data_IF_786609244647
#
_entry.id   IF_786609244647
#
_cell.length_a   1.000
_cell.length_b   1.000
_cell.length_c   1.000
_cell.angle_alpha   90.00
_cell.angle_beta   90.00
_cell.angle_gamma   90.00
#
_symmetry.space_group_name_H-M   'P 1'
#
loop_
_entity.id
_entity.type
_entity.pdbx_description
1 polymer ?
#
# COMPACT_ATOMS: atom_id res chain seq x y z
N UNK A 1 -40.00 -45.80 4.30
CA UNK A 1 -40.15 -44.43 3.64
C UNK A 1 -38.88 -43.58 4.14
N UNK A 2 -37.38 -43.79 3.50
CA UNK A 2 -36.29 -43.00 4.26
C UNK A 2 -36.38 -41.84 4.34
N UNK A 3 -35.50 -41.33 4.74
CA UNK A 3 -35.64 -39.97 5.39
C UNK A 3 -33.89 -39.47 5.96
N UNK A 4 -33.46 -38.93 4.59
CA UNK A 4 -31.92 -39.12 4.94
C UNK A 4 -32.00 -37.68 4.99
N UNK A 5 -31.35 -37.68 6.39
CA UNK A 5 -31.18 -36.27 7.36
C UNK A 5 -29.41 -36.26 6.70
N UNK A 6 -29.17 -35.29 5.25
CA UNK A 6 -27.83 -34.23 5.15
C UNK A 6 -27.78 -33.47 6.06
N UNK A 7 -26.79 -33.67 7.08
CA UNK A 7 -26.31 -32.70 7.82
C UNK A 7 -25.60 -32.49 6.80
N UNK A 8 -25.96 -30.66 6.05
CA UNK A 8 -24.43 -30.30 5.52
C UNK A 8 -23.45 -29.26 6.80
N UNK A 9 -22.62 -29.82 6.98
CA UNK A 9 -21.72 -29.11 7.30
C UNK A 9 -21.25 -28.32 6.28
N UNK A 10 -21.70 -26.81 7.14
CA UNK A 10 -20.99 -25.88 6.87
C UNK A 10 -19.51 -25.70 7.04
N UNK A 11 -18.60 -26.09 6.16
CA UNK A 11 -17.17 -26.20 6.72
C UNK A 11 -16.58 -24.28 6.68
N UNK A 12 -16.59 -23.65 7.46
CA UNK A 12 -16.07 -22.23 7.41
C UNK A 12 -14.50 -22.77 7.04
N UNK A 13 -14.25 -22.92 6.03
CA UNK A 13 -12.88 -22.47 5.27
C UNK A 13 -12.57 -21.34 6.27
N UNK A 14 -11.75 -21.71 7.26
CA UNK A 14 -10.87 -20.28 7.96
C UNK A 14 -10.12 -19.84 7.00
N UNK A 15 -9.58 -18.55 6.01
CA UNK A 15 -8.96 -18.24 5.07
C UNK A 15 -7.87 -17.95 5.88
N UNK A 16 -6.91 -18.96 6.10
CA UNK A 16 -5.75 -18.81 6.65
C UNK A 16 -4.47 -17.73 6.31
N UNK A 17 -5.24 -16.83 5.88
CA UNK A 17 -3.92 -16.17 5.00
C UNK A 17 -2.86 -15.69 6.21
N UNK A 18 -1.82 -16.65 5.19
CA UNK A 18 -0.75 -16.39 6.49
C UNK A 18 -0.32 -15.00 6.57
N UNK A 19 0.20 -15.06 7.41
CA UNK A 19 0.65 -14.08 8.83
C UNK A 19 1.78 -13.38 7.98
N UNK A 20 1.91 -12.42 7.67
CA UNK A 20 3.37 -11.68 6.90
C UNK A 20 4.42 -11.39 8.07
N UNK A 21 5.68 -12.13 7.47
CA UNK A 21 6.89 -12.10 8.09
C UNK A 21 7.54 -10.81 7.56
N UNK A 22 8.91 -10.35 8.60
CA UNK A 22 10.31 -9.68 8.32
C UNK A 22 10.39 -9.95 6.97
N UNK A 23 10.16 -10.70 6.02
CA UNK A 23 11.38 -11.39 5.15
C UNK A 23 10.29 -10.93 3.76
N UNK A 24 9.31 -10.69 4.08
CA UNK A 24 7.78 -10.21 3.11
C UNK A 24 8.07 -8.70 3.45
N UNK A 25 7.63 -8.29 3.97
CA UNK A 25 8.21 -6.50 4.30
C UNK A 25 9.41 -6.18 3.27
N UNK A 26 10.74 -7.02 3.77
CA UNK A 26 11.95 -6.96 3.04
C UNK A 26 12.10 -6.69 1.67
N UNK A 27 10.69 -8.17 1.29
CA UNK A 27 10.29 -8.71 -0.43
C UNK A 27 9.94 -6.84 -0.72
N UNK A 28 8.78 -6.61 0.39
CA UNK A 28 8.16 -5.75 -1.17
C UNK A 28 8.69 -4.27 -0.98
N UNK A 29 9.81 -3.97 0.20
CA UNK A 29 10.44 -2.48 0.06
C UNK A 29 11.77 -2.68 -0.67
N UNK A 30 11.91 -3.94 -1.17
CA UNK A 30 14.20 -3.91 -1.46
C UNK A 30 13.44 -4.25 -2.96
N UNK A 31 12.98 -2.91 -3.84
CA UNK A 31 12.76 -2.64 -4.92
C UNK A 31 13.81 -1.58 -5.90
N UNK A 32 13.77 -1.48 -7.34
CA UNK A 32 14.10 -0.42 -7.44
C UNK A 32 13.02 0.51 -8.01
N UNK A 33 11.44 0.00 -8.28
CA UNK A 33 10.66 0.47 -8.98
C UNK A 33 9.83 1.42 -8.00
N UNK A 34 9.04 2.05 -8.19
CA UNK A 34 8.75 3.18 -7.18
C UNK A 34 7.19 2.78 -6.83
N UNK A 35 7.06 2.35 -5.60
CA UNK A 35 5.83 2.43 -4.98
C UNK A 35 4.41 3.10 -4.43
N UNK A 36 3.63 2.80 -4.86
CA UNK A 36 2.42 3.57 -5.23
C UNK A 36 1.89 3.29 -4.09
N UNK A 37 1.22 4.36 -3.08
CA UNK A 37 -0.26 4.39 -2.85
C UNK A 37 -1.54 4.18 -3.46
N UNK A 38 -2.12 3.15 -3.47
CA UNK A 38 -3.15 2.54 -4.28
C UNK A 38 -4.54 3.12 -3.96
N UNK A 39 -4.63 2.74 -2.22
CA UNK A 39 -5.91 2.67 -1.66
C UNK A 39 -5.56 3.43 0.17
N UNK A 40 -6.57 4.13 0.53
CA UNK A 40 -6.30 4.46 2.01
C UNK A 40 -7.48 4.76 2.48
N UNK A 41 -8.12 4.58 3.97
CA UNK A 41 -9.08 4.96 4.61
C UNK A 41 -8.96 5.90 5.36
N UNK A 42 -8.18 6.79 5.00
CA UNK A 42 -8.57 8.31 5.54
C UNK A 42 -8.53 9.13 4.31
N UNK A 43 -8.84 10.62 4.70
CA UNK A 43 -9.47 11.40 3.52
C UNK A 43 -8.35 12.06 3.43
N UNK A 44 -7.85 13.25 2.75
CA UNK A 44 -7.06 14.18 2.19
C UNK A 44 -7.68 15.40 3.22
N UNK A 45 -8.66 15.34 3.70
CA UNK A 45 -9.36 16.82 4.66
C UNK A 45 -9.05 16.63 5.98
N UNK A 46 -8.63 15.54 7.14
CA UNK A 46 -7.83 15.31 8.05
C UNK A 46 -7.19 16.48 8.44
N UNK A 47 -7.74 17.18 9.31
CA UNK A 47 -7.35 18.08 10.45
C UNK A 47 -6.22 18.99 10.08
N UNK A 48 -5.60 19.27 9.24
CA UNK A 48 -4.73 20.16 8.57
C UNK A 48 -5.06 20.27 6.87
N UNK A 49 -4.39 20.92 6.70
CA UNK A 49 -4.43 21.62 4.94
C UNK A 49 -3.19 20.72 4.17
N UNK A 50 -2.05 20.27 5.32
CA UNK A 50 -1.14 19.76 4.60
C UNK A 50 -1.14 18.49 4.41
N UNK A 51 -2.03 17.67 4.96
CA UNK A 51 -2.35 16.22 4.41
C UNK A 51 -3.10 15.85 3.77
N UNK A 52 -3.23 16.87 2.38
CA UNK A 52 -3.62 17.02 0.90
C UNK A 52 -2.90 16.46 0.00
N UNK A 53 -2.21 15.06 0.48
CA UNK A 53 -1.30 14.25 -0.90
C UNK A 53 -2.22 13.41 -1.20
N UNK A 54 -2.26 13.68 -2.69
CA UNK A 54 -1.83 12.77 -3.43
C UNK A 54 -1.08 12.77 -4.72
N UNK A 55 -1.22 11.37 -5.43
CA UNK A 55 -0.09 11.17 -6.23
C UNK A 55 1.18 10.31 -5.36
N UNK A 56 1.19 9.62 -4.19
CA UNK A 56 2.04 9.21 -3.27
C UNK A 56 2.92 7.95 -3.76
N UNK A 57 3.91 8.08 -3.89
CA UNK A 57 4.80 6.73 -3.89
C UNK A 57 6.32 7.50 -3.42
N UNK A 58 6.63 5.90 -2.94
CA UNK A 58 8.46 5.94 -2.41
C UNK A 58 9.12 5.41 -3.08
N UNK A 59 10.56 5.65 -2.95
CA UNK A 59 11.72 5.13 -4.03
C UNK A 59 12.57 5.00 -2.63
N UNK A 60 13.02 3.93 -3.12
CA UNK A 60 14.34 3.38 -1.91
C UNK A 60 15.30 4.09 -2.60
N UNK A 61 15.74 4.77 -1.22
CA UNK A 61 17.40 5.41 -1.45
C UNK A 61 18.28 4.34 -0.83
N UNK A 62 18.25 3.72 0.02
CA UNK A 62 19.51 2.69 0.46
C UNK A 62 18.93 1.59 1.33
N UNK A 63 18.89 0.51 1.44
CA UNK A 63 18.39 -0.39 2.47
C UNK A 63 19.85 -1.21 3.47
N UNK A 64 19.87 -1.34 4.22
CA UNK A 64 21.06 -2.58 4.67
C UNK A 64 20.33 -2.94 6.42
N UNK A 65 20.58 -4.52 6.65
CA UNK A 65 19.77 -5.14 7.00
C UNK A 65 18.09 -4.86 7.63
N UNK A 66 18.12 -3.98 8.88
CA UNK A 66 16.69 -3.83 9.19
C UNK A 66 16.60 -2.30 8.80
N UNK A 67 17.03 -1.05 7.96
CA UNK A 67 17.35 0.38 7.71
C UNK A 67 16.87 0.79 6.51
N UNK A 68 16.01 1.11 6.50
CA UNK A 68 15.33 1.39 4.78
C UNK A 68 15.48 3.07 5.18
N UNK A 69 15.82 3.50 4.19
CA UNK A 69 15.94 4.65 3.77
C UNK A 69 15.14 5.13 2.66
N UNK A 70 14.52 5.85 2.25
CA UNK A 70 13.23 6.15 1.26
C UNK A 70 13.06 7.09 0.99
N UNK A 71 12.55 7.81 -0.23
CA UNK A 71 11.81 9.80 -1.18
C UNK A 71 10.88 9.18 -0.74
N UNK A 72 10.12 9.72 -0.33
CA UNK A 72 8.61 9.86 -0.71
C UNK A 72 8.33 11.24 -1.43
N UNK A 73 7.65 11.13 -2.32
CA UNK A 73 6.82 12.26 -3.10
C UNK A 73 5.18 11.87 -3.03
N UNK A 74 4.98 13.12 -3.59
CA UNK A 74 3.47 13.41 -3.17
C UNK A 74 2.74 14.91 -4.02
N UNK A 75 2.11 15.65 -4.17
CA UNK A 75 1.31 16.64 -4.78
C UNK A 75 0.93 16.69 -3.54
N UNK A 76 1.06 18.57 -3.21
CA UNK A 76 -0.39 18.95 -1.90
C UNK A 76 -0.58 20.29 -2.09
N UNK A 77 -1.60 21.34 -2.70
CA UNK A 77 -1.88 21.94 -3.22
C UNK A 77 -1.45 22.71 -4.56
N UNK A 78 -1.34 21.80 -5.43
CA UNK A 78 -0.69 21.56 -7.13
C UNK A 78 0.92 21.57 -6.91
N UNK A 79 1.78 21.42 -6.05
CA UNK A 79 2.96 21.64 -6.24
C UNK A 79 3.61 20.10 -6.02
N UNK A 80 4.51 19.43 -6.42
CA UNK A 80 5.50 18.71 -6.02
C UNK A 80 6.33 18.52 -4.85
N UNK A 81 6.00 17.34 -4.15
CA UNK A 81 7.04 17.71 -2.81
C UNK A 81 7.71 16.47 -2.99
N UNK A 82 8.58 16.26 -1.42
CA UNK A 82 9.31 14.96 -1.89
C UNK A 82 9.78 15.38 0.37
N UNK A 83 10.36 14.49 0.56
CA UNK A 83 10.04 14.46 1.87
C UNK A 83 10.94 13.12 1.85
N UNK A 84 12.74 13.10 2.19
CA UNK A 84 13.34 11.92 2.66
C UNK A 84 13.03 10.90 4.00
N UNK A 85 12.81 10.22 4.11
CA UNK A 85 12.61 9.71 5.74
C UNK A 85 13.55 8.23 5.77
N UNK A 86 13.07 7.78 7.05
CA UNK A 86 14.03 6.78 7.94
C UNK A 86 13.13 5.57 8.63
N UNK A 87 12.93 4.64 8.33
CA UNK A 87 12.50 3.87 8.92
C UNK A 87 13.38 2.19 9.64
N UNK A 88 12.94 1.54 10.40
CA UNK A 88 13.48 0.80 11.13
C UNK A 88 12.70 0.08 11.08
N UNK A 89 12.99 -1.67 10.58
CA UNK A 89 12.11 -2.18 10.35
C UNK A 89 12.28 -4.03 11.37
N UNK A 90 11.56 -4.30 11.87
CA UNK A 90 11.61 -5.23 12.90
C UNK A 90 10.44 -6.08 12.93
N UNK A 91 10.75 -7.68 13.34
CA UNK A 91 10.09 -8.30 13.77
C UNK A 91 8.69 -8.20 14.99
N UNK A 92 7.77 -8.28 14.83
CA UNK A 92 6.90 -8.68 16.40
C UNK A 92 5.94 -9.56 16.11
N UNK A 93 4.58 -9.51 16.86
CA UNK A 93 3.74 -10.13 15.92
C UNK A 93 3.42 -10.34 14.89
N UNK A 94 3.66 -9.22 14.20
CA UNK A 94 3.98 -8.91 12.35
C UNK A 94 4.73 -8.46 12.13
N UNK A 95 5.32 -8.30 11.17
CA UNK A 95 6.53 -7.23 10.15
C UNK A 95 6.23 -5.77 10.63
N UNK A 96 6.92 -4.51 11.42
CA UNK A 96 6.48 -3.77 11.72
C UNK A 96 7.77 -2.69 10.82
N UNK A 97 7.44 -1.30 9.80
CA UNK A 97 7.97 -0.55 9.62
C UNK A 97 7.88 0.59 10.62
N UNK A 98 8.85 0.76 11.05
CA UNK A 98 8.67 2.28 11.82
C UNK A 98 9.62 3.34 11.53
N UNK A 99 8.70 4.19 11.14
CA UNK A 99 9.53 5.52 10.42
C UNK A 99 9.16 6.32 11.01
N UNK A 100 10.65 7.05 11.10
CA UNK A 100 11.55 8.24 12.03
C UNK A 100 11.08 9.87 10.95
N UNK A 101 9.86 10.52 11.94
CA UNK A 101 10.16 11.82 11.14
C UNK A 101 10.76 12.31 11.86
N UNK A 102 10.61 13.50 11.16
CA UNK A 102 12.04 15.07 11.85
C UNK A 102 11.55 15.04 13.54
N UNK A 103 12.80 15.52 14.08
CA UNK A 103 12.90 15.49 15.48
C UNK A 103 11.40 16.31 16.01
N UNK A 104 11.13 15.78 17.12
CA UNK A 104 10.02 16.90 17.61
C UNK A 104 8.47 16.25 16.97
N UNK A 105 8.64 15.11 15.88
CA UNK A 105 7.18 14.36 16.00
C UNK A 105 7.57 13.27 16.10
N UNK A 106 6.03 12.21 16.75
CA UNK A 106 6.32 11.20 17.09
C UNK A 106 6.24 9.83 15.98
N UNK A 107 7.39 8.79 16.10
CA UNK A 107 7.54 7.72 14.93
C UNK A 107 6.04 7.43 14.61
N UNK A 108 6.01 6.66 13.64
CA UNK A 108 4.70 6.19 12.89
C UNK A 108 5.20 4.65 12.61
N UNK A 109 3.98 3.90 13.05
CA UNK A 109 4.25 2.21 12.88
C UNK A 109 3.52 1.82 12.12
N UNK A 110 4.19 1.55 10.92
CA UNK A 110 3.29 0.83 9.56
C UNK A 110 3.07 -0.79 9.83
N UNK A 111 2.65 -1.58 10.45
CA UNK A 111 2.24 -2.83 10.44
C UNK A 111 1.88 -4.09 8.84
N UNK A 112 2.62 -4.52 8.79
CA UNK A 112 2.20 -5.39 7.46
C UNK A 112 1.41 -6.61 7.35
N UNK A 113 0.38 -6.22 7.05
CA UNK A 113 -0.45 -6.80 7.11
C UNK A 113 -1.15 -8.27 6.19
N UNK A 114 -0.84 -7.53 4.99
CA UNK A 114 -0.60 -8.61 3.47
C UNK A 114 0.24 -8.65 2.65
N UNK A 115 0.92 -9.35 1.98
CA UNK A 115 1.68 -9.20 0.79
C UNK A 115 1.64 -9.63 -0.29
N UNK A 116 1.05 -9.62 -1.17
CA UNK A 116 0.81 -10.56 -2.67
C UNK A 116 1.89 -10.47 -3.21
N UNK A 117 3.06 -11.50 -3.30
CA UNK A 117 4.10 -11.63 -4.73
C UNK A 117 3.31 -11.40 -5.53
N UNK A 118 2.54 -12.25 -6.29
CA UNK A 118 2.14 -11.93 -7.66
C UNK A 118 1.67 -10.83 -8.11
N UNK A 119 0.87 -10.22 -7.86
CA UNK A 119 0.20 -8.95 -7.90
C UNK A 119 1.28 -7.52 -6.86
N UNK A 120 2.38 -7.68 -6.08
CA UNK A 120 3.14 -6.60 -5.75
C UNK A 120 2.55 -5.71 -5.40
N UNK A 121 1.78 -6.12 -4.38
CA UNK A 121 1.01 -5.13 -3.72
C UNK A 121 1.16 -5.66 -2.15
N UNK A 122 0.87 -4.60 -1.12
CA UNK A 122 0.93 -5.26 -0.03
C UNK A 122 0.04 -4.03 1.06
N UNK A 123 -0.46 -4.80 2.05
CA UNK A 123 -1.39 -3.92 2.86
C UNK A 123 -0.93 -3.15 4.44
N UNK A 124 -0.37 -2.03 4.66
CA UNK A 124 -0.04 -1.76 5.59
C UNK A 124 -1.08 -0.86 6.60
N UNK A 125 -1.14 -1.04 7.89
CA UNK A 125 -1.77 -0.47 8.73
C UNK A 125 -0.69 0.43 10.08
N UNK A 126 -1.54 1.51 9.85
CA UNK A 126 -0.74 2.23 11.56
C UNK A 126 -1.70 2.77 12.49
N UNK A 127 -1.55 3.58 13.45
CA UNK A 127 -2.51 4.19 14.70
C UNK A 127 -2.06 5.38 14.52
N UNK A 128 -3.41 6.21 14.35
CA UNK A 128 -3.13 8.12 14.46
C UNK A 128 -4.15 8.01 15.38
N UNK A 129 -4.49 9.09 17.02
CA UNK A 129 -4.84 9.25 17.19
C UNK A 129 -6.21 8.55 17.71
N UNK A 130 -5.84 7.39 18.07
CA UNK A 130 -6.39 6.29 18.49
C UNK A 130 -7.17 5.45 17.45
N UNK A 131 -7.25 6.03 15.92
CA UNK A 131 -8.18 5.57 15.19
C UNK A 131 -6.74 4.04 14.41
N UNK A 132 -7.11 3.29 13.71
CA UNK A 132 -6.30 2.76 13.12
C UNK A 132 -6.88 2.49 11.31
N UNK A 133 -5.70 2.92 10.87
CA UNK A 133 -6.04 3.18 8.96
C UNK A 133 -5.29 2.11 8.30
N UNK A 134 -5.52 2.10 6.95
CA UNK A 134 -5.25 0.88 6.10
C UNK A 134 -4.92 1.85 5.35
N UNK A 135 -3.46 1.72 4.45
CA UNK A 135 -3.13 1.78 3.29
C UNK A 135 -2.52 1.06 2.21
N UNK A 136 -3.04 0.29 1.13
CA UNK A 136 -2.76 -0.75 0.30
C UNK A 136 -1.59 0.48 -0.94
N UNK A 137 -0.33 -0.59 -1.33
CA UNK A 137 0.88 -0.10 -1.75
C UNK A 137 0.83 -1.18 -2.66
N UNK A 138 2.01 -0.69 -3.68
CA UNK A 138 1.88 -1.55 -5.05
C UNK A 138 3.14 -1.10 -5.98
N UNK A 139 3.70 -1.95 -6.40
CA UNK A 139 5.11 -1.68 -7.40
C UNK A 139 4.60 -0.72 -8.53
N UNK A 140 5.66 -0.27 -9.28
CA UNK A 140 4.98 0.66 -10.39
C UNK A 140 4.66 -0.13 -11.65
N UNK A 141 4.97 -0.96 -11.70
CA UNK A 141 4.93 -2.12 -12.94
C UNK A 141 3.54 -2.59 -12.60
N UNK A 142 2.70 -2.88 -11.66
CA UNK A 142 1.32 -3.59 -11.54
C UNK A 142 0.72 -2.33 -11.26
N UNK A 143 0.56 -1.16 -11.54
CA UNK A 143 -0.34 0.32 -10.92
C UNK A 143 -1.59 0.20 -12.02
N UNK A 144 -1.64 -0.14 -13.89
CA UNK A 144 -1.93 -0.21 -14.57
C UNK A 144 -2.64 -1.60 -14.41
N UNK A 145 -2.02 -2.99 -14.01
CA UNK A 145 -2.95 -3.92 -13.67
C UNK A 145 -3.90 -3.58 -12.98
N UNK A 146 -3.92 -3.06 -11.78
CA UNK A 146 -4.69 -3.16 -10.60
C UNK A 146 -5.59 -2.03 -11.05
N UNK A 147 -5.54 -0.99 -11.79
CA UNK A 147 -6.51 -0.21 -12.11
C UNK A 147 -7.36 -1.03 -13.48
N UNK A 148 -7.02 -1.55 -14.09
CA UNK A 148 -8.01 -2.25 -15.06
C UNK A 148 -9.36 -3.40 -14.61
N UNK A 149 -8.47 -4.33 -13.43
CA UNK A 149 -9.31 -5.35 -12.84
C UNK A 149 -10.31 -4.83 -11.64
N UNK A 150 -11.29 -5.09 -12.11
CA UNK A 150 -12.78 -4.78 -11.13
C UNK A 150 -12.73 -5.69 -10.06
N UNK A 151 -11.51 -6.28 -9.80
CA UNK A 151 -11.38 -7.28 -8.40
C UNK A 151 -10.22 -7.80 -8.62
N UNK A 152 -9.13 -7.48 -7.74
CA UNK A 152 -7.88 -7.96 -8.22
C UNK A 152 -7.09 -8.32 -6.87
N UNK A 153 -7.14 -9.51 -6.35
CA UNK A 153 -6.64 -9.96 -5.16
C UNK A 153 -5.66 -9.08 -4.04
N UNK A 154 -5.48 -8.26 -4.47
CA UNK A 154 -4.89 -7.08 -3.27
C UNK A 154 -6.26 -6.43 -2.89
N UNK A 155 -6.94 -5.70 -3.41
CA UNK A 155 -7.93 -5.10 -2.97
C UNK A 155 -9.33 -5.91 -2.01
N UNK A 156 -9.14 -7.07 -2.50
CA UNK A 156 -9.78 -8.00 -1.72
C UNK A 156 -9.39 -8.38 -0.65
N UNK A 157 -8.30 -8.63 -0.18
CA UNK A 157 -7.35 -8.36 1.07
C UNK A 157 -7.49 -7.06 1.99
N UNK A 158 -7.36 -5.67 0.55
CA UNK A 158 -8.18 -4.79 1.62
C UNK A 158 -9.47 -4.53 2.29
N UNK A 159 -10.37 -5.28 1.50
CA UNK A 159 -11.59 -5.07 2.06
C UNK A 159 -11.93 -6.19 3.58
N UNK A 160 -10.96 -7.08 3.05
CA UNK A 160 -10.96 -8.12 4.34
C UNK A 160 -10.75 -7.69 5.19
N UNK A 161 -9.62 -7.34 5.26
CA UNK A 161 -8.80 -6.63 6.64
C UNK A 161 -9.45 -5.09 7.22
N UNK A 162 -9.61 -4.54 6.27
CA UNK A 162 -9.78 -2.99 6.54
C UNK A 162 -11.64 -2.58 6.98
N UNK A 163 -12.34 -3.95 7.03
CA UNK A 163 -13.71 -3.83 6.99
C UNK A 163 -14.50 -2.65 8.01
N UNK A 164 -15.29 -1.97 7.03
CA UNK A 164 -16.15 -1.09 7.07
C UNK A 164 -15.45 0.32 7.38
N UNK A 165 -14.39 0.36 6.74
CA UNK A 165 -13.81 1.94 6.54
C UNK A 165 -14.09 2.62 5.05
N UNK A 166 -14.17 3.79 5.08
CA UNK A 166 -14.65 4.06 3.66
C UNK A 166 -12.77 4.02 3.20
N UNK A 167 -13.41 3.99 1.31
CA UNK A 167 -11.68 3.93 0.40
C UNK A 167 -11.50 4.85 -0.35
N UNK A 168 -10.33 5.28 -0.02
CA UNK A 168 -9.91 7.18 -0.96
C UNK A 168 -8.87 6.21 -1.76
N UNK A 169 -9.22 6.61 -3.43
CA UNK A 169 -7.99 6.74 -3.99
C UNK A 169 -6.85 7.28 -3.59
N UNK A 170 -5.68 6.66 -4.09
CA UNK A 170 -4.13 7.27 -3.94
C UNK A 170 -4.19 8.14 -5.41
N UNK A 171 -5.04 8.14 -6.50
CA UNK A 171 -4.75 8.95 -7.98
C UNK A 171 -3.56 8.15 -8.22
N UNK A 172 -3.31 6.70 -8.29
CA UNK A 172 -1.81 6.20 -8.63
C UNK A 172 -1.67 6.21 -9.56
N UNK A 173 -2.90 5.31 -10.68
CA UNK A 173 -2.95 5.20 -11.99
C UNK A 173 -2.66 6.74 -12.75
N UNK A 174 -3.34 7.75 -12.79
CA UNK A 174 -3.40 8.83 -13.25
C UNK A 174 -1.71 9.20 -12.76
N UNK A 175 -1.46 9.62 -12.22
CA UNK A 175 -0.28 10.07 -11.47
C UNK A 175 0.70 9.40 -12.51
N UNK A 176 0.74 8.06 -12.11
CA UNK A 176 2.24 7.48 -12.61
C UNK A 176 2.08 7.67 -14.67
N UNK A 177 0.67 7.77 -15.24
CA UNK A 177 0.38 7.91 -16.45
C UNK A 177 1.05 9.70 -16.88
N UNK A 178 1.03 10.43 -15.84
CA UNK A 178 1.67 11.65 -16.15
C UNK A 178 2.74 11.58 -15.76
N UNK A 179 3.59 11.13 -15.12
CA UNK A 179 4.96 10.68 -15.13
C UNK A 179 5.91 9.79 -16.39
N UNK A 180 5.02 8.87 -16.82
CA UNK A 180 5.31 8.67 -17.95
C UNK A 180 4.59 8.59 -19.23
N UNK A 181 4.61 9.99 -19.27
CA UNK A 181 3.61 10.24 -20.65
C UNK A 181 3.45 8.59 -22.00
N UNK A 182 2.75 8.33 -22.55
CA UNK A 182 2.59 7.17 -23.56
C UNK A 182 4.32 8.20 -25.17
N UNK A 183 4.50 7.40 -25.19
CA UNK A 183 5.77 7.92 -26.69
C UNK A 183 4.77 8.14 -27.64
N UNK A 184 4.21 9.86 -28.11
CA UNK A 184 4.50 10.08 -30.04
C UNK A 184 4.32 8.73 -30.86
N UNK A 185 3.24 8.55 -31.39
CA UNK A 185 3.08 7.87 -32.84
C UNK A 185 4.06 7.97 -33.22
N UNK A 186 5.09 6.95 -33.64
CA UNK A 186 6.27 7.85 -34.38
C UNK A 186 5.50 7.60 -35.77
N UNK A 187 6.47 9.54 -36.29
CA UNK A 187 6.00 9.74 -37.51
C UNK A 187 5.30 8.97 -38.65
N UNK A 188 4.58 8.90 -38.97
CA UNK A 188 4.25 7.87 -40.33
C UNK A 188 5.25 8.43 -41.85
N UNK A 189 6.34 7.56 -41.89
CA UNK A 189 7.02 7.78 -43.40
C UNK A 189 5.58 8.08 -44.52
N UNK A 190 5.86 9.26 -44.88
CA UNK A 190 5.39 9.80 -46.40
C UNK A 190 6.08 9.22 -47.47
#
# INVERSE_FOLDING_TARGET
MLVLFFAVYLQLAAASGNVPTLADLVEALNTTEKVWLILRSYDLYWQEPYDRRNCVYVEKNSFTQDAYNFTQHYITDGEKKTLQLRAKLLQKNRPVMNVILKPGRPNVKYTLRSWNKEHKCGLLMFKDNNEMHCEMYAWDSKVVDLNVTSSNSCEDEYDNICKKQRKYDGNAYQCQRALNPPEPPAPACR
#
